data_IF_079226098467
#
_entry.id   IF_079226098467
#
_cell.length_a   1.000
_cell.length_b   1.000
_cell.length_c   1.000
_cell.angle_alpha   90.00
_cell.angle_beta   90.00
_cell.angle_gamma   90.00
#
_symmetry.space_group_name_H-M   'P 1'
#
loop_
_entity.id
_entity.type
_entity.pdbx_description
1 polymer ?
#
# COMPACT_ATOMS: atom_id res chain seq x y z
N UNK A 1 55.76 22.13 3.45
CA UNK A 1 57.49 22.59 4.84
C UNK A 1 56.80 21.57 6.06
N UNK A 2 57.88 20.79 6.17
CA UNK A 2 57.47 20.60 7.61
C UNK A 2 56.25 19.21 7.81
N UNK A 3 56.94 17.79 8.19
CA UNK A 3 58.20 16.89 8.41
C UNK A 3 58.14 15.34 8.50
N UNK A 4 59.12 14.95 8.14
CA UNK A 4 59.32 13.50 8.47
C UNK A 4 59.49 12.63 9.35
N UNK A 5 58.71 11.57 9.89
CA UNK A 5 58.76 10.91 10.29
C UNK A 5 58.92 8.67 9.67
N UNK A 6 59.86 8.18 9.03
CA UNK A 6 59.54 7.22 8.65
C UNK A 6 60.38 6.54 10.39
N UNK A 7 59.10 5.00 10.47
CA UNK A 7 59.49 4.19 11.21
C UNK A 7 59.34 2.58 10.94
N UNK A 8 60.80 2.61 10.47
CA UNK A 8 60.98 1.02 10.31
C UNK A 8 60.46 0.15 11.53
N UNK A 9 59.79 -0.45 11.90
CA UNK A 9 59.88 -1.60 12.70
C UNK A 9 59.80 -2.98 12.03
N UNK A 10 60.46 -3.66 11.94
CA UNK A 10 61.25 -4.59 11.93
C UNK A 10 60.52 -5.97 12.38
N UNK A 11 59.34 -6.27 12.48
CA UNK A 11 58.54 -7.38 13.32
C UNK A 11 58.91 -9.27 12.62
N UNK A 12 59.44 -9.44 13.65
CA UNK A 12 59.75 -11.14 13.31
C UNK A 12 57.99 -11.58 13.25
N UNK A 13 58.06 -12.17 12.51
CA UNK A 13 56.36 -12.68 12.87
C UNK A 13 56.68 -14.39 12.91
N UNK A 14 56.64 -14.76 13.89
CA UNK A 14 56.48 -16.22 13.99
C UNK A 14 55.39 -16.76 13.83
N UNK A 15 55.74 -17.89 12.14
CA UNK A 15 55.15 -18.54 11.47
C UNK A 15 54.15 -20.13 12.73
N UNK A 16 53.69 -19.48 13.61
CA UNK A 16 52.77 -20.59 13.65
C UNK A 16 52.01 -21.31 12.91
N UNK A 17 52.19 -22.63 12.68
CA UNK A 17 51.54 -23.24 11.75
C UNK A 17 50.52 -23.68 12.70
N UNK A 18 49.14 -23.38 12.99
CA UNK A 18 47.93 -23.75 13.86
C UNK A 18 47.84 -24.51 12.63
N UNK A 19 47.71 -25.62 12.75
CA UNK A 19 47.43 -27.24 12.25
C UNK A 19 45.70 -26.73 12.80
N UNK A 20 44.88 -26.26 11.46
CA UNK A 20 43.48 -26.47 11.61
C UNK A 20 43.01 -27.52 11.20
N UNK A 21 42.74 -28.82 12.49
CA UNK A 21 41.84 -29.75 12.15
C UNK A 21 40.82 -28.82 11.17
N UNK A 22 40.68 -29.05 9.93
CA UNK A 22 39.51 -28.75 9.43
C UNK A 22 38.89 -30.09 9.73
N UNK A 23 37.64 -29.83 10.38
CA UNK A 23 36.58 -30.79 10.89
C UNK A 23 35.73 -31.15 9.61
N UNK A 24 36.06 -32.21 8.86
CA UNK A 24 35.14 -32.67 7.39
C UNK A 24 33.80 -32.59 8.12
N UNK A 25 32.95 -31.77 8.37
CA UNK A 25 31.88 -31.87 8.65
C UNK A 25 30.87 -32.67 7.12
N UNK A 26 29.93 -33.37 7.56
CA UNK A 26 29.24 -33.79 6.43
C UNK A 26 28.49 -32.74 5.94
N UNK A 27 27.84 -32.88 4.26
CA UNK A 27 27.24 -31.90 3.58
C UNK A 27 25.51 -32.15 4.16
N UNK A 28 25.02 -31.45 4.86
CA UNK A 28 23.84 -30.91 4.64
C UNK A 28 23.11 -30.83 3.94
N UNK A 29 21.79 -31.37 3.19
CA UNK A 29 20.66 -31.65 2.58
C UNK A 29 19.75 -30.82 2.97
N UNK A 30 19.59 -29.74 1.36
CA UNK A 30 18.43 -28.89 1.51
C UNK A 30 17.37 -29.33 0.54
N UNK A 31 15.77 -29.33 0.58
CA UNK A 31 15.73 -29.89 -0.49
C UNK A 31 14.47 -28.41 -0.25
N UNK A 32 14.28 -27.93 -1.53
CA UNK A 32 13.88 -26.60 -2.11
C UNK A 32 12.51 -26.83 -2.73
N UNK A 33 11.04 -26.23 -2.68
CA UNK A 33 10.03 -26.14 -3.36
C UNK A 33 10.08 -25.93 -4.51
N UNK A 34 8.89 -25.40 -5.17
CA UNK A 34 8.55 -25.51 -6.40
C UNK A 34 9.67 -25.86 -7.85
N UNK A 35 10.02 -27.20 -7.18
CA UNK A 35 10.70 -27.91 -8.45
C UNK A 35 12.48 -27.47 -8.30
N UNK A 36 12.66 -26.28 -7.54
CA UNK A 36 14.15 -26.01 -6.85
C UNK A 36 14.92 -26.83 -6.46
N UNK A 37 14.69 -28.68 -6.24
CA UNK A 37 15.76 -30.11 -6.50
C UNK A 37 16.33 -29.46 -5.32
N UNK A 38 17.52 -30.37 -4.51
CA UNK A 38 18.09 -30.53 -3.80
C UNK A 38 19.11 -29.72 -4.00
N UNK A 39 20.05 -29.31 -3.04
CA UNK A 39 20.98 -28.45 -2.58
C UNK A 39 21.90 -29.15 -1.35
N UNK A 40 22.68 -29.67 -1.94
CA UNK A 40 23.91 -30.46 -0.84
C UNK A 40 25.27 -29.15 -0.69
N UNK A 41 25.31 -28.98 0.66
CA UNK A 41 26.21 -27.94 0.97
C UNK A 41 26.13 -27.88 2.55
N UNK A 42 26.64 -26.79 3.37
CA UNK A 42 26.41 -26.37 4.34
C UNK A 42 25.55 -25.49 4.59
N UNK A 43 25.00 -25.43 5.87
CA UNK A 43 23.97 -24.42 6.75
C UNK A 43 25.04 -23.66 8.03
N UNK A 44 25.14 -22.47 7.23
CA UNK A 44 25.81 -21.51 7.89
C UNK A 44 25.42 -20.49 9.26
N UNK A 45 23.85 -20.17 8.58
CA UNK A 45 23.37 -19.38 9.78
C UNK A 45 21.73 -19.85 9.35
N UNK A 46 21.06 -19.72 10.88
CA UNK A 46 19.31 -20.13 10.15
C UNK A 46 18.76 -18.58 11.15
N UNK A 47 17.88 -17.56 10.73
CA UNK A 47 17.03 -16.73 11.33
C UNK A 47 15.31 -16.92 10.92
N UNK A 48 14.71 -15.87 11.65
CA UNK A 48 13.31 -16.14 11.50
C UNK A 48 12.96 -15.38 9.77
N UNK A 49 13.79 -15.58 8.72
CA UNK A 49 13.69 -15.05 7.67
C UNK A 49 13.83 -16.24 6.62
N UNK A 50 14.77 -17.31 7.31
CA UNK A 50 14.93 -18.59 6.36
C UNK A 50 16.08 -18.94 6.82
N UNK A 51 17.43 -19.63 5.87
CA UNK A 51 18.42 -20.30 5.80
C UNK A 51 19.99 -19.66 4.83
N UNK A 52 21.04 -18.93 5.74
CA UNK A 52 21.90 -18.54 4.99
C UNK A 52 22.75 -20.46 4.83
N UNK A 53 22.74 -20.50 3.27
CA UNK A 53 23.49 -21.73 2.77
C UNK A 53 24.36 -21.67 1.70
N UNK A 54 25.44 -22.65 2.07
CA UNK A 54 26.55 -22.56 1.07
C UNK A 54 26.68 -23.61 0.23
N UNK A 55 26.78 -24.03 -1.14
CA UNK A 55 26.66 -24.70 -1.98
C UNK A 55 28.48 -24.94 -2.57
N UNK A 56 29.22 -26.01 -2.01
CA UNK A 56 30.33 -26.33 -2.65
C UNK A 56 31.38 -24.92 -2.15
N UNK A 57 31.96 -24.30 -3.00
CA UNK A 57 32.51 -23.67 -3.23
C UNK A 57 32.08 -22.27 -3.95
N UNK A 58 30.58 -21.84 -3.89
CA UNK A 58 29.79 -20.68 -4.23
C UNK A 58 29.60 -20.13 -3.33
N UNK A 59 29.23 -18.53 -3.64
CA UNK A 59 29.07 -17.71 -2.56
C UNK A 59 27.75 -18.44 -1.79
N UNK A 60 27.66 -17.86 -0.48
CA UNK A 60 26.30 -18.26 0.64
C UNK A 60 25.40 -17.80 -0.51
N UNK A 61 24.35 -18.24 -0.09
CA UNK A 61 23.13 -17.24 0.01
C UNK A 61 21.94 -17.71 0.39
N UNK A 62 21.08 -16.24 0.89
CA UNK A 62 19.66 -16.21 1.72
C UNK A 62 18.52 -17.25 0.99
N UNK A 63 18.53 -18.60 1.53
CA UNK A 63 17.10 -18.70 0.90
C UNK A 63 15.53 -18.83 1.97
N UNK A 64 14.71 -18.11 1.63
CA UNK A 64 13.52 -18.10 2.76
C UNK A 64 13.05 -18.77 2.82
N UNK A 65 12.36 -19.37 4.13
CA UNK A 65 11.24 -20.35 4.72
C UNK A 65 10.84 -20.86 3.85
N UNK A 66 9.66 -19.41 2.98
CA UNK A 66 8.43 -20.22 1.67
C UNK A 66 9.09 -21.43 0.61
N UNK A 67 10.96 -21.29 0.46
CA UNK A 67 11.53 -21.86 -0.35
C UNK A 67 12.06 -23.48 0.08
N UNK A 68 12.05 -23.83 1.73
CA UNK A 68 12.35 -24.31 2.07
C UNK A 68 11.70 -25.81 2.66
N UNK A 69 11.97 -26.57 1.83
CA UNK A 69 10.98 -28.44 1.84
C UNK A 69 11.23 -28.91 3.23
N UNK A 70 12.40 -29.10 2.87
CA UNK A 70 13.20 -29.94 4.49
C UNK A 70 14.70 -29.58 4.60
N UNK A 71 15.28 -29.55 5.56
CA UNK A 71 16.72 -29.59 6.27
C UNK A 71 16.60 -31.02 6.90
N UNK A 72 18.16 -31.70 6.16
CA UNK A 72 18.54 -32.82 7.13
C UNK A 72 19.81 -32.38 7.36
N UNK A 73 20.62 -31.85 8.55
CA UNK A 73 21.30 -30.98 9.17
C UNK A 73 22.54 -32.49 9.63
N UNK A 74 23.92 -32.66 9.83
CA UNK A 74 24.35 -33.28 10.50
C UNK A 74 23.96 -32.57 12.03
N UNK A 75 24.79 -31.43 12.09
CA UNK A 75 24.36 -30.68 13.09
C UNK A 75 23.29 -30.47 13.79
N UNK A 76 22.84 -31.44 15.16
CA UNK A 76 22.01 -31.35 15.76
C UNK A 76 21.15 -29.75 16.30
N UNK A 77 22.20 -29.13 16.60
CA UNK A 77 21.86 -27.46 16.94
C UNK A 77 20.54 -26.38 15.16
N UNK A 78 21.66 -27.17 14.60
CA UNK A 78 21.22 -26.74 13.24
C UNK A 78 19.26 -27.63 12.59
N UNK A 79 19.50 -28.61 13.13
CA UNK A 79 18.10 -29.57 13.10
C UNK A 79 17.27 -29.27 13.80
N UNK A 80 17.58 -28.75 14.70
CA UNK A 80 16.55 -28.30 16.07
C UNK A 80 16.27 -26.86 15.67
N UNK A 81 16.47 -26.21 15.09
CA UNK A 81 16.56 -24.93 14.53
C UNK A 81 15.63 -24.98 13.51
N UNK A 82 15.76 -25.78 12.30
CA UNK A 82 14.81 -25.75 10.92
C UNK A 82 13.39 -26.52 11.61
N UNK A 83 13.46 -28.04 12.84
CA UNK A 83 12.25 -28.12 12.98
C UNK A 83 10.99 -27.24 14.11
N UNK A 84 11.50 -25.97 14.58
CA UNK A 84 11.04 -25.18 15.60
C UNK A 84 10.21 -24.48 14.47
N UNK A 85 11.19 -24.12 12.98
CA UNK A 85 9.81 -23.03 11.81
C UNK A 85 9.78 -24.08 10.71
N UNK A 86 9.76 -25.51 10.82
CA UNK A 86 9.06 -26.39 9.97
C UNK A 86 7.33 -25.77 9.36
N UNK A 87 6.76 -25.89 10.59
CA UNK A 87 5.04 -25.57 10.60
C UNK A 87 4.90 -24.43 9.77
N UNK A 88 6.22 -22.92 10.52
CA UNK A 88 5.30 -22.24 10.00
C UNK A 88 5.91 -21.58 8.15
N UNK A 89 7.31 -22.90 7.93
CA UNK A 89 7.47 -22.67 6.44
C UNK A 89 6.52 -23.28 5.54
N UNK A 90 6.03 -24.20 6.61
CA UNK A 90 4.91 -24.78 5.38
C UNK A 90 3.54 -23.84 5.41
N UNK A 91 3.21 -23.27 6.47
CA UNK A 91 2.00 -22.79 6.54
C UNK A 91 2.33 -21.52 5.31
N UNK A 92 3.39 -20.68 5.75
CA UNK A 92 3.65 -19.74 4.06
C UNK A 92 3.76 -20.34 2.85
N UNK A 93 4.46 -21.24 2.67
CA UNK A 93 4.90 -22.13 1.21
C UNK A 93 3.20 -21.85 0.83
N UNK A 94 2.21 -22.34 2.01
CA UNK A 94 0.78 -23.27 1.14
C UNK A 94 0.43 -21.44 0.95
N UNK A 95 -0.03 -20.08 1.35
CA UNK A 95 -0.26 -19.34 1.32
C UNK A 95 0.29 -18.84 0.29
N UNK A 96 1.47 -18.38 -0.19
CA UNK A 96 2.12 -17.69 -0.93
C UNK A 96 1.56 -18.38 -2.28
N UNK A 97 1.57 -20.03 -2.14
CA UNK A 97 1.38 -20.77 -3.79
C UNK A 97 -0.19 -20.75 -4.17
N UNK A 98 -0.98 -20.45 -3.05
CA UNK A 98 -2.52 -19.60 -3.19
C UNK A 98 -2.43 -18.37 -4.15
N UNK A 99 -1.72 -17.46 -3.28
CA UNK A 99 -2.09 -16.30 -4.01
C UNK A 99 -1.46 -16.05 -5.42
N UNK A 100 -0.31 -17.19 -5.50
CA UNK A 100 0.29 -17.25 -7.13
C UNK A 100 -0.30 -17.42 -8.31
N UNK A 101 -1.46 -18.36 -7.63
CA UNK A 101 -2.14 -18.99 -8.42
C UNK A 101 -3.71 -18.06 -8.30
N UNK A 102 -4.26 -17.23 -7.83
CA UNK A 102 -4.98 -15.85 -7.44
C UNK A 102 -6.19 -16.33 -6.52
N UNK A 103 -5.66 -17.95 -5.86
CA UNK A 103 -6.82 -18.12 -4.77
C UNK A 103 -6.57 -17.87 -3.33
N UNK A 104 -7.49 -16.29 -3.85
CA UNK A 104 -7.14 -15.28 -2.33
C UNK A 104 -7.88 -15.97 -1.51
N UNK A 105 -8.93 -16.66 -1.39
CA UNK A 105 -9.71 -17.01 -0.20
C UNK A 105 -9.23 -18.30 0.56
N UNK A 106 -8.83 -18.90 -0.07
CA UNK A 106 -8.20 -20.17 0.47
C UNK A 106 -6.44 -19.89 1.18
N UNK A 107 -6.08 -18.56 1.27
CA UNK A 107 -4.54 -17.94 1.45
C UNK A 107 -4.90 -16.81 2.02
N UNK A 108 -5.45 -16.47 2.16
CA UNK A 108 -6.06 -15.18 3.35
C UNK A 108 -6.66 -15.81 4.94
N UNK A 109 -6.73 -16.93 4.88
CA UNK A 109 -7.23 -17.77 6.60
C UNK A 109 -6.04 -18.10 6.97
N UNK A 110 -4.44 -18.53 6.01
CA UNK A 110 -3.23 -18.51 6.32
C UNK A 110 -2.44 -17.57 6.52
N UNK A 111 -2.88 -16.48 5.93
CA UNK A 111 -2.08 -15.14 5.62
C UNK A 111 -2.08 -14.13 7.21
N UNK A 112 -3.56 -14.25 7.77
CA UNK A 112 -3.95 -13.19 8.88
C UNK A 112 -3.10 -13.87 10.07
N UNK A 113 -2.93 -15.34 10.74
CA UNK A 113 -2.28 -15.46 11.71
C UNK A 113 -0.56 -15.03 11.42
N UNK A 114 -0.13 -15.49 10.36
CA UNK A 114 1.17 -15.20 10.03
C UNK A 114 1.58 -13.37 10.29
N UNK A 115 0.72 -13.11 9.61
CA UNK A 115 0.93 -11.65 9.35
C UNK A 115 0.37 -10.62 11.13
N UNK A 116 -0.07 -11.42 12.24
CA UNK A 116 -0.63 -10.90 13.79
C UNK A 116 1.08 -11.35 13.91
N UNK A 117 1.71 -12.57 13.68
CA UNK A 117 2.88 -12.88 14.25
C UNK A 117 4.09 -12.25 13.86
N UNK A 118 3.96 -11.41 12.50
CA UNK A 118 5.29 -11.24 11.58
C UNK A 118 5.15 -9.26 11.60
N UNK A 119 4.22 -8.77 12.23
CA UNK A 119 3.83 -7.06 11.54
C UNK A 119 4.68 -6.53 12.98
N UNK A 120 5.59 -5.83 12.00
CA UNK A 120 6.80 -4.58 12.92
C UNK A 120 7.82 -5.33 12.45
N UNK A 121 8.24 -6.54 12.37
CA UNK A 121 9.35 -7.07 12.29
C UNK A 121 10.22 -7.01 10.81
N UNK A 122 10.87 -6.74 10.68
CA UNK A 122 11.82 -6.23 9.35
C UNK A 122 13.10 -7.57 9.22
N UNK A 123 12.35 -8.53 8.03
CA UNK A 123 12.39 -9.30 7.74
C UNK A 123 11.98 -9.56 6.33
N UNK A 124 12.41 -10.65 5.57
CA UNK A 124 12.12 -11.07 4.12
C UNK A 124 10.33 -12.29 4.30
N UNK A 125 10.61 -12.48 5.68
CA UNK A 125 8.99 -13.42 5.46
C UNK A 125 7.68 -11.96 5.62
N UNK A 126 8.26 -11.09 6.68
CA UNK A 126 7.05 -10.22 7.20
C UNK A 126 6.71 -9.61 6.35
N UNK A 127 7.94 -9.15 4.92
CA UNK A 127 7.48 -8.71 3.53
C UNK A 127 6.48 -9.78 2.53
N UNK A 128 7.28 -11.22 2.77
CA UNK A 128 5.92 -11.97 1.95
C UNK A 128 4.78 -11.98 2.42
N UNK A 129 4.73 -12.24 3.80
CA UNK A 129 3.40 -11.88 4.27
C UNK A 129 2.13 -10.78 3.91
N UNK A 130 2.63 -9.45 4.55
CA UNK A 130 2.46 -8.39 3.97
C UNK A 130 1.85 -8.47 2.54
N UNK A 131 2.43 -8.40 1.44
CA UNK A 131 2.43 -8.49 0.25
C UNK A 131 1.17 -9.74 -0.02
N UNK A 132 1.12 -10.70 0.36
CA UNK A 132 0.37 -11.48 0.36
C UNK A 132 -0.82 -11.47 0.90
N UNK A 133 -1.02 -11.02 1.90
CA UNK A 133 -2.09 -10.38 2.67
C UNK A 133 -2.69 -9.37 1.71
N UNK A 134 -1.97 -8.06 1.61
CA UNK A 134 -2.61 -7.32 0.79
C UNK A 134 -3.35 -7.52 -0.69
N UNK A 135 -2.51 -8.62 -1.12
CA UNK A 135 -3.08 -9.18 -2.45
C UNK A 135 -4.68 -9.41 -2.25
N UNK A 136 -4.61 -10.30 -1.11
CA UNK A 136 -5.85 -11.00 -0.62
C UNK A 136 -7.14 -10.17 -0.66
N UNK A 137 -6.71 -8.48 0.02
CA UNK A 137 -7.33 -8.04 0.39
C UNK A 137 -8.16 -7.42 -0.74
N UNK A 138 -7.04 -7.12 -1.92
CA UNK A 138 -7.34 -6.51 -3.18
C UNK A 138 -7.81 -6.79 -3.97
N UNK A 139 -7.83 -8.53 -4.08
CA UNK A 139 -8.49 -9.59 -4.62
C UNK A 139 -10.23 -9.34 -3.99
N UNK A 140 -10.64 -8.54 -3.15
CA UNK A 140 -11.87 -9.04 -2.48
C UNK A 140 -12.79 -7.38 -2.38
N UNK A 141 -12.01 -6.32 -3.31
CA UNK A 141 -11.93 -4.93 -3.34
C UNK A 141 -12.06 -4.50 -1.78
N UNK A 142 -11.71 -4.82 -0.35
CA UNK A 142 -11.38 -4.44 0.79
C UNK A 142 -10.33 -3.56 0.84
N UNK A 143 -10.43 -2.42 0.40
CA UNK A 143 -9.65 -0.83 0.51
C UNK A 143 -9.06 -0.93 1.89
N UNK A 144 -10.29 -0.76 3.21
CA UNK A 144 -10.01 -1.12 4.08
C UNK A 144 -8.61 -1.74 5.16
N UNK A 145 -8.89 -3.40 5.04
CA UNK A 145 -8.04 -4.31 5.33
C UNK A 145 -7.21 -4.15 4.72
N UNK A 146 -6.61 -3.66 3.47
CA UNK A 146 -5.58 -3.57 2.50
C UNK A 146 -4.63 -2.71 3.03
N UNK A 147 -4.98 -1.94 3.81
CA UNK A 147 -3.80 -0.55 4.08
C UNK A 147 -3.25 -0.80 5.05
N UNK A 148 -3.53 -1.80 6.22
CA UNK A 148 -2.38 -2.00 7.09
C UNK A 148 -1.09 -3.09 6.59
N UNK A 149 -1.13 -3.76 5.65
CA UNK A 149 -0.48 -4.80 5.20
C UNK A 149 0.51 -3.89 3.85
N UNK A 150 -0.02 -3.24 3.25
CA UNK A 150 0.39 -1.89 2.14
C UNK A 150 1.20 -1.25 3.01
N UNK A 151 1.64 -0.67 4.32
CA UNK A 151 1.86 0.20 5.25
C UNK A 151 3.00 -0.70 4.99
N UNK A 152 2.84 -2.14 5.84
CA UNK A 152 3.84 -2.56 6.18
C UNK A 152 4.98 -2.75 4.68
N UNK A 153 3.89 -3.54 3.79
CA UNK A 153 4.97 -3.71 2.46
C UNK A 153 5.93 -2.34 2.14
N UNK A 154 5.64 -0.92 2.40
CA UNK A 154 6.38 0.60 2.46
C UNK A 154 7.33 0.48 3.33
N UNK A 155 7.18 0.20 4.83
CA UNK A 155 8.40 0.27 5.57
C UNK A 155 9.16 -0.99 5.64
N UNK A 156 9.20 -2.28 5.19
CA UNK A 156 10.12 -2.68 4.56
C UNK A 156 10.74 -3.13 3.84
N UNK A 157 9.95 -2.78 2.39
CA UNK A 157 10.59 -1.60 1.25
C UNK A 157 11.82 -0.69 1.73
N UNK A 158 11.58 0.11 2.40
CA UNK A 158 12.29 1.19 2.80
C UNK A 158 13.20 0.72 3.88
N UNK A 159 13.30 -0.07 4.36
CA UNK A 159 14.70 -0.71 5.44
C UNK A 159 14.76 -1.48 4.60
N UNK A 160 15.64 -1.60 2.69
CA UNK A 160 16.06 -2.34 1.88
C UNK A 160 15.70 -3.47 1.63
N UNK A 161 14.43 -4.18 1.87
CA UNK A 161 14.11 -5.73 1.63
C UNK A 161 13.59 -5.66 0.40
N UNK A 162 13.83 -6.51 -0.49
CA UNK A 162 13.09 -6.51 -1.83
C UNK A 162 13.17 -8.52 -1.81
N UNK A 163 11.90 -8.61 -2.09
CA UNK A 163 11.59 -10.45 -1.87
C UNK A 163 10.98 -10.55 -3.62
N UNK A 164 11.10 -11.75 -4.18
CA UNK A 164 10.74 -12.35 -5.82
C UNK A 164 9.61 -13.66 -5.21
N UNK A 165 9.37 -13.78 -4.16
CA UNK A 165 7.69 -14.42 -3.97
C UNK A 165 7.02 -14.15 -4.93
N UNK A 166 6.37 -13.28 -5.18
CA UNK A 166 5.10 -12.68 -5.91
C UNK A 166 5.94 -12.30 -7.77
N UNK A 167 7.00 -12.67 -7.67
CA UNK A 167 7.80 -11.95 -9.16
C UNK A 167 6.63 -12.06 -10.41
N UNK A 168 5.74 -13.53 -10.43
CA UNK A 168 5.26 -13.81 -11.29
C UNK A 168 3.68 -12.67 -11.88
N UNK A 169 3.12 -12.46 -10.67
CA UNK A 169 2.52 -11.45 -10.53
C UNK A 169 2.90 -10.19 -10.84
N UNK A 170 1.60 -8.99 -11.61
CA UNK A 170 1.75 -7.98 -11.86
C UNK A 170 2.07 -7.09 -10.55
N UNK A 171 2.65 -6.44 -10.30
CA UNK A 171 3.39 -5.51 -8.74
C UNK A 171 1.71 -4.73 -8.29
N UNK A 172 2.04 -4.74 -6.97
CA UNK A 172 0.63 -3.89 -6.52
C UNK A 172 1.13 -2.27 -6.09
N UNK A 173 2.37 -2.47 -5.68
CA UNK A 173 3.41 -1.26 -5.41
C UNK A 173 3.60 -0.85 -6.84
N UNK A 174 3.43 0.64 -6.75
CA UNK A 174 4.09 1.08 -7.74
C UNK A 174 5.86 1.00 -7.00
N UNK A 175 6.40 0.99 -8.36
CA UNK A 175 8.09 0.73 -7.99
C UNK A 175 9.03 2.20 -7.56
N UNK A 176 8.39 3.17 -7.77
CA UNK A 176 8.89 4.65 -7.88
C UNK A 176 8.43 5.09 -6.30
N UNK A 177 7.48 4.89 -6.15
CA UNK A 177 6.99 6.19 -5.23
C UNK A 177 5.83 4.91 -3.31
N UNK A 178 6.29 3.32 -3.99
CA UNK A 178 5.98 2.92 -2.94
C UNK A 178 4.39 2.53 -2.76
N UNK A 179 3.86 3.48 -3.85
CA UNK A 179 1.98 3.50 -3.30
C UNK A 179 1.09 2.25 -3.98
N UNK A 180 0.41 1.83 -3.30
CA UNK A 180 -0.22 0.87 -3.59
C UNK A 180 -1.49 1.51 -5.21
N UNK A 181 -1.32 1.22 -6.35
CA UNK A 181 -2.45 1.85 -7.31
C UNK A 181 -4.09 1.30 -7.34
N UNK A 182 -4.01 0.50 -6.84
CA UNK A 182 -5.80 0.07 -6.31
C UNK A 182 -6.64 0.84 -4.99
N UNK A 183 -5.48 1.55 -4.16
CA UNK A 183 -5.81 2.29 -2.95
C UNK A 183 -5.77 3.76 -2.78
N UNK A 184 -6.34 4.72 -4.11
CA UNK A 184 -6.35 6.06 -3.77
C UNK A 184 -7.19 6.67 -2.50
N UNK A 185 -6.24 7.59 -2.32
CA UNK A 185 -6.85 7.90 -0.88
C UNK A 185 -7.74 8.82 -1.14
N UNK A 186 -9.05 8.19 -1.72
CA UNK A 186 -10.43 8.92 -2.08
C UNK A 186 -11.13 8.15 -1.36
N UNK A 187 -12.39 8.80 -0.90
CA UNK A 187 -13.37 8.46 0.04
C UNK A 187 -14.10 8.87 -0.34
N UNK A 188 -15.84 8.20 -0.46
CA UNK A 188 -17.03 8.99 -0.43
C UNK A 188 -17.52 9.47 0.93
N UNK A 189 -18.09 10.65 0.69
CA UNK A 189 -18.88 10.82 2.16
C UNK A 189 -19.54 9.97 2.28
N UNK A 190 -19.80 9.18 3.92
CA UNK A 190 -20.47 8.22 4.14
C UNK A 190 -20.01 6.67 3.98
N UNK A 191 -18.77 6.69 3.27
CA UNK A 191 -18.40 4.89 3.06
C UNK A 191 -18.06 4.40 3.90
N UNK A 192 -18.74 3.06 4.19
CA UNK A 192 -19.00 2.16 5.52
C UNK A 192 -16.75 1.93 5.84
N UNK A 193 -16.25 1.64 4.32
CA UNK A 193 -14.61 1.47 4.18
C UNK A 193 -14.56 2.61 4.97
N UNK A 194 -14.62 4.05 4.95
CA UNK A 194 -13.36 5.24 5.39
C UNK A 194 -13.36 5.36 7.04
N UNK A 195 -14.53 4.84 7.65
CA UNK A 195 -15.01 4.92 9.14
C UNK A 195 -13.82 3.76 9.04
N UNK A 196 -14.02 2.53 8.96
CA UNK A 196 -12.60 1.16 9.38
C UNK A 196 -11.60 1.47 8.43
N UNK A 197 -10.79 2.02 7.74
CA UNK A 197 -9.80 2.86 7.55
C UNK A 197 -9.61 3.59 8.29
N UNK A 198 -10.05 4.70 9.08
CA UNK A 198 -9.92 5.36 9.59
C UNK A 198 -9.23 4.80 11.56
N UNK A 199 -10.45 3.42 12.13
CA UNK A 199 -10.12 3.26 12.82
C UNK A 199 -8.97 2.37 12.77
N UNK A 200 -8.54 1.34 11.47
CA UNK A 200 -7.36 0.68 11.16
C UNK A 200 -6.36 1.60 11.27
N UNK A 201 -6.20 2.73 10.74
CA UNK A 201 -5.05 3.38 10.95
C UNK A 201 -4.60 4.21 11.96
N UNK A 202 -5.53 4.60 12.68
CA UNK A 202 -5.35 4.81 14.08
C UNK A 202 -4.88 3.82 15.13
N UNK A 203 -5.52 2.68 14.97
CA UNK A 203 -4.13 1.13 15.22
C UNK A 203 -2.72 1.29 15.04
N UNK A 204 -2.52 1.64 13.67
CA UNK A 204 -1.49 1.31 13.23
C UNK A 204 -0.24 1.92 13.74
N UNK A 205 -1.24 3.78 13.55
CA UNK A 205 -0.36 5.02 14.26
C UNK A 205 0.14 4.89 16.03
N UNK A 206 -0.60 4.09 16.70
CA UNK A 206 -0.26 4.55 17.91
C UNK A 206 0.67 2.65 18.11
N UNK A 207 0.76 1.98 17.69
CA UNK A 207 1.36 0.69 17.25
C UNK A 207 2.75 1.08 16.71
N UNK A 208 3.03 1.76 16.21
CA UNK A 208 4.78 2.26 15.54
C UNK A 208 5.28 3.18 16.32
N UNK A 209 6.41 2.49 17.01
CA UNK A 209 7.01 3.34 17.63
C UNK A 209 7.49 4.82 17.65
N UNK A 210 7.59 5.83 18.40
CA UNK A 210 7.84 7.01 18.03
C UNK A 210 9.24 7.25 17.32
N UNK A 211 10.68 6.58 17.52
CA UNK A 211 11.22 6.56 16.90
C UNK A 211 11.52 5.59 15.59
N UNK A 212 10.41 5.84 15.13
CA UNK A 212 10.00 5.21 13.31
C UNK A 212 9.27 6.64 12.81
N UNK A 213 9.36 7.94 13.91
CA UNK A 213 8.53 8.98 13.82
C UNK A 213 8.58 9.60 12.12
N UNK A 214 10.01 9.25 11.52
CA UNK A 214 10.29 9.81 10.60
C UNK A 214 10.17 8.86 9.27
N UNK A 215 9.45 7.58 9.40
CA UNK A 215 9.32 6.47 8.35
C UNK A 215 8.32 7.27 7.41
N UNK A 216 8.87 7.39 5.75
CA UNK A 216 7.35 6.94 5.06
C UNK A 216 5.81 5.90 5.12
N UNK A 217 5.86 5.28 5.70
CA UNK A 217 5.27 4.20 6.10
C UNK A 217 4.20 5.20 7.20
N UNK A 218 4.58 5.78 7.91
CA UNK A 218 4.31 6.82 9.20
C UNK A 218 3.22 7.91 8.43
N UNK A 219 4.40 8.49 7.71
CA UNK A 219 3.56 9.43 7.20
C UNK A 219 2.30 9.17 5.88
N UNK A 220 2.80 8.50 5.39
CA UNK A 220 1.52 7.94 4.73
C UNK A 220 0.63 7.48 5.04
N UNK A 221 0.54 6.75 6.17
CA UNK A 221 -0.56 6.81 7.21
C UNK A 221 -1.43 7.44 7.55
N UNK A 222 -0.46 8.68 8.55
CA UNK A 222 -1.28 10.04 8.72
C UNK A 222 -2.22 10.76 7.41
N UNK A 223 -1.69 10.56 6.19
CA UNK A 223 -2.13 11.32 5.13
C UNK A 223 -3.41 10.54 4.80
N UNK A 224 -3.19 9.18 4.81
CA UNK A 224 -4.43 8.41 4.65
C UNK A 224 -5.45 8.71 5.75
N UNK A 225 -5.43 8.46 6.87
CA UNK A 225 -6.07 8.94 7.87
C UNK A 225 -6.63 10.04 7.59
N UNK A 226 -6.25 10.92 7.81
CA UNK A 226 -6.78 12.74 6.78
C UNK A 226 -7.85 12.41 6.02
N UNK A 227 -7.51 12.08 5.15
CA UNK A 227 -8.40 11.68 3.86
C UNK A 227 -9.77 10.77 3.97
N UNK A 228 -9.71 9.74 5.00
CA UNK A 228 -10.36 8.96 5.68
C UNK A 228 -11.69 9.61 6.38
N UNK A 229 -11.08 10.61 7.58
CA UNK A 229 -11.49 11.30 8.31
C UNK A 229 -12.58 12.32 7.61
N UNK A 230 -11.82 12.92 6.89
CA UNK A 230 -12.97 14.02 5.90
C UNK A 230 -13.93 13.86 5.27
N UNK A 231 -14.17 12.57 5.01
CA UNK A 231 -15.35 11.52 4.66
C UNK A 231 -15.61 10.98 5.32
N UNK A 232 -15.68 11.37 6.59
CA UNK A 232 -16.80 10.85 7.90
C UNK A 232 -17.91 11.23 8.06
N UNK A 233 -18.72 10.92 7.80
CA UNK A 233 -20.54 11.83 7.86
C UNK A 233 -20.38 12.56 9.74
N UNK A 234 -20.05 11.98 10.07
CA UNK A 234 -20.10 12.36 11.96
C UNK A 234 -19.07 13.51 12.03
N UNK A 235 -19.07 14.83 12.01
CA UNK A 235 -18.26 15.94 11.85
C UNK A 235 -17.66 15.95 13.48
N UNK A 236 -18.14 15.62 14.48
CA UNK A 236 -17.31 15.29 15.82
C UNK A 236 -15.91 14.56 15.81
N UNK A 237 -16.46 13.32 15.23
CA UNK A 237 -15.30 12.27 14.68
C UNK A 237 -14.12 13.16 13.13
N UNK A 238 -13.92 14.03 13.31
CA UNK A 238 -13.18 14.54 12.34
C UNK A 238 -12.32 15.80 12.81
N UNK A 239 -11.78 15.41 14.00
CA UNK A 239 -11.05 15.86 15.44
C UNK A 239 -9.86 16.18 14.81
N UNK A 240 -9.06 17.69 15.31
CA UNK A 240 -8.68 18.56 14.87
C UNK A 240 -7.47 17.85 14.57
N UNK A 241 -7.23 16.96 15.04
CA UNK A 241 -5.05 16.88 14.98
C UNK A 241 -4.94 16.59 13.47
N UNK A 242 -4.41 17.14 13.01
CA UNK A 242 -3.67 17.12 11.87
C UNK A 242 -3.57 18.65 11.11
N UNK A 243 -4.05 19.82 11.19
CA UNK A 243 -4.30 20.70 10.13
C UNK A 243 -2.88 21.72 10.44
N UNK A 244 -2.72 22.17 11.39
CA UNK A 244 -1.33 22.65 11.26
C UNK A 244 -0.35 22.01 11.42
N UNK A 245 -0.29 20.72 11.76
CA UNK A 245 1.44 19.83 11.52
C UNK A 245 0.97 19.38 10.26
N UNK A 246 0.12 19.52 9.01
CA UNK A 246 0.52 18.79 7.82
C UNK A 246 0.57 20.40 7.00
N UNK A 247 0.31 21.29 7.99
CA UNK A 247 0.68 22.76 6.95
C UNK A 247 1.95 22.85 7.27
N UNK A 248 3.06 22.94 8.15
CA UNK A 248 4.32 22.83 8.04
C UNK A 248 5.24 21.92 7.30
N UNK A 249 4.67 21.14 6.94
CA UNK A 249 5.30 20.15 5.89
C UNK A 249 5.06 20.78 4.26
N UNK A 250 4.01 21.84 3.94
CA UNK A 250 3.74 22.15 2.53
C UNK A 250 4.45 23.44 2.30
N UNK A 251 4.71 24.09 3.02
CA UNK A 251 5.82 25.01 2.22
C UNK A 251 6.95 24.26 1.98
N UNK A 252 7.32 23.46 2.98
CA UNK A 252 8.69 22.43 2.61
C UNK A 252 8.60 21.89 1.23
N UNK A 253 6.80 20.94 0.71
CA UNK A 253 6.86 20.40 0.22
C UNK A 253 6.42 20.85 -1.32
N UNK A 254 5.97 22.25 -1.61
CA UNK A 254 5.98 23.01 -2.50
C UNK A 254 7.43 23.00 -3.16
N UNK A 255 8.38 22.81 -3.00
CA UNK A 255 9.63 22.71 -3.48
C UNK A 255 9.50 21.36 -3.90
N UNK A 256 9.24 20.58 -3.45
CA UNK A 256 9.66 18.82 -3.32
C UNK A 256 9.52 18.51 -4.58
N UNK A 257 9.85 17.01 -4.99
CA UNK A 257 9.58 16.43 -6.12
C UNK A 257 8.18 16.28 -6.35
N UNK A 258 7.01 16.28 -6.98
CA UNK A 258 5.95 15.65 -7.22
C UNK A 258 6.01 14.23 -7.40
N UNK A 259 7.12 13.97 -7.75
CA UNK A 259 7.10 12.10 -7.90
C UNK A 259 7.06 11.55 -6.12
N UNK A 260 7.59 12.53 -5.23
CA UNK A 260 7.22 11.60 -3.79
C UNK A 260 6.07 11.49 -3.34
N UNK A 261 6.06 10.39 -2.83
CA UNK A 261 4.42 9.64 -2.71
C UNK A 261 3.96 10.60 -1.40
N UNK A 262 4.52 11.21 -0.57
CA UNK A 262 3.87 12.29 0.45
C UNK A 262 3.41 13.63 0.04
N UNK A 263 4.02 14.17 -0.87
CA UNK A 263 3.71 15.20 -2.01
C UNK A 263 2.56 14.83 -2.42
N UNK A 264 2.77 13.72 -3.41
CA UNK A 264 1.36 13.48 -3.93
C UNK A 264 0.19 13.32 -3.40
N UNK A 265 0.30 12.67 -2.35
CA UNK A 265 -1.02 11.70 -1.94
C UNK A 265 -1.55 13.30 -0.79
N UNK A 266 -0.61 13.83 -0.38
CA UNK A 266 -0.37 15.07 0.33
C UNK A 266 -1.53 16.26 -0.45
N UNK A 267 -1.50 16.42 -1.94
CA UNK A 267 -2.21 16.90 -2.64
C UNK A 267 -3.36 16.63 -2.98
N UNK A 268 -3.56 15.27 -3.36
CA UNK A 268 -4.58 14.77 -2.84
C UNK A 268 -5.82 15.28 -2.36
N UNK A 269 -5.49 14.56 -1.19
CA UNK A 269 -6.20 15.51 0.25
C UNK A 269 -6.78 16.27 0.40
N UNK A 270 -6.00 17.45 0.27
CA UNK A 270 -5.94 18.95 0.29
C UNK A 270 -6.92 19.66 -0.69
N UNK A 271 -7.01 18.99 -1.86
CA UNK A 271 -7.90 19.33 -3.31
C UNK A 271 -8.95 18.29 -2.94
N UNK A 272 -9.05 17.52 -2.24
CA UNK A 272 -10.59 17.26 -2.28
C UNK A 272 -11.20 17.16 -0.49
N UNK A 273 -10.46 18.23 0.48
CA UNK A 273 -10.58 18.37 1.37
C UNK A 273 -10.95 20.03 1.70
N UNK A 274 -12.70 20.01 1.90
CA UNK A 274 -13.45 21.07 1.45
C UNK A 274 -13.39 21.83 3.17
N UNK A 275 -12.87 21.79 4.05
CA UNK A 275 -11.46 22.71 4.76
C UNK A 275 -10.51 23.23 4.59
N UNK A 276 -9.89 22.98 3.86
CA UNK A 276 -8.41 23.41 2.95
C UNK A 276 -8.96 24.92 2.88
N UNK A 277 -7.80 25.35 3.42
CA UNK A 277 -7.87 27.06 2.82
C UNK A 277 -8.08 26.83 1.04
N UNK A 278 -8.35 28.18 0.23
CA UNK A 278 -8.46 28.18 -0.83
C UNK A 278 -6.89 28.02 -1.45
N UNK A 279 -6.13 28.96 -1.03
CA UNK A 279 -4.85 29.27 -1.27
C UNK A 279 -3.68 27.64 -1.47
N UNK A 280 -4.28 27.27 -0.15
CA UNK A 280 -3.65 25.68 -0.12
C UNK A 280 -4.28 24.90 -1.50
N UNK A 281 -5.18 24.60 -1.54
CA UNK A 281 -6.43 24.15 -2.37
C UNK A 281 -6.20 24.59 -4.04
N UNK A 282 -5.51 25.78 -3.97
CA UNK A 282 -5.09 26.19 -5.40
C UNK A 282 -3.82 25.70 -5.94
N UNK A 283 -2.59 25.44 -4.84
CA UNK A 283 -1.54 24.85 -4.73
C UNK A 283 -1.47 23.51 -5.05
N UNK A 284 -2.20 22.69 -4.22
CA UNK A 284 -2.55 21.54 -4.44
C UNK A 284 -3.08 21.37 -5.84
N UNK A 285 -3.63 21.89 -6.59
CA UNK A 285 -4.47 21.82 -7.84
C UNK A 285 -3.05 22.21 -8.72
N UNK A 286 -2.47 23.25 -8.93
CA UNK A 286 -1.27 23.20 -9.73
C UNK A 286 -0.69 22.37 -9.64
N UNK A 287 -0.41 21.16 -8.56
CA UNK A 287 0.83 20.41 -8.34
C UNK A 287 0.00 19.28 -9.02
N UNK A 288 -0.98 19.17 -8.89
CA UNK A 288 -2.05 17.83 -9.67
C UNK A 288 -1.77 18.18 -10.79
N UNK A 289 -1.96 19.50 -11.65
CA UNK A 289 -2.11 19.40 -12.97
C UNK A 289 -1.38 18.94 -14.02
N UNK A 290 -0.21 18.93 -13.34
CA UNK A 290 0.87 18.27 -13.38
C UNK A 290 0.84 16.58 -13.82
N UNK A 291 0.24 16.14 -13.16
CA UNK A 291 0.35 14.77 -12.88
C UNK A 291 -0.47 14.46 -13.83
N UNK A 292 -2.10 15.32 -14.01
CA UNK A 292 -3.29 14.82 -15.16
C UNK A 292 -2.52 14.34 -16.10
N UNK A 293 -1.65 14.93 -16.90
CA UNK A 293 -1.11 14.47 -18.20
C UNK A 293 -0.35 12.94 -18.53
N UNK A 294 0.41 12.39 -17.07
CA UNK A 294 1.04 11.39 -16.91
C UNK A 294 -0.16 10.20 -16.97
N UNK A 295 -0.11 9.49 -17.92
CA UNK A 295 -0.73 7.48 -18.21
C UNK A 295 -0.86 7.07 -17.29
N UNK A 296 -1.95 6.05 -16.85
CA UNK A 296 -2.16 5.36 -15.55
C UNK A 296 -2.99 5.71 -14.49
N UNK A 297 -2.72 4.68 -13.19
CA UNK A 297 -3.76 5.59 -12.49
C UNK A 297 -3.19 6.48 -11.50
N UNK A 298 -2.06 7.22 -11.50
CA UNK A 298 -1.42 8.71 -10.38
C UNK A 298 -2.15 9.99 -11.56
N UNK A 299 -2.17 9.90 -12.96
CA UNK A 299 -3.00 10.51 -13.66
C UNK A 299 -4.47 10.75 -13.28
N UNK A 300 -5.26 8.95 -13.31
CA UNK A 300 -6.48 9.81 -12.99
C UNK A 300 -7.38 9.91 -11.35
N UNK A 301 -5.73 9.48 -10.72
CA UNK A 301 -6.35 10.25 -9.40
C UNK A 301 -6.34 11.64 -9.14
N UNK A 302 -5.21 12.07 -10.03
CA UNK A 302 -5.03 13.73 -10.07
C UNK A 302 -6.13 14.34 -11.11
N UNK A 303 -6.79 13.93 -11.90
CA UNK A 303 -7.80 13.81 -12.83
C UNK A 303 -9.38 14.18 -11.73
N UNK A 304 -9.80 13.09 -10.79
CA UNK A 304 -10.49 12.99 -10.11
C UNK A 304 -10.24 14.17 -9.13
N UNK A 305 -9.13 14.17 -8.17
CA UNK A 305 -9.31 15.17 -7.05
C UNK A 305 -9.19 16.49 -7.74
N UNK A 306 -8.40 16.77 -8.80
CA UNK A 306 -8.59 18.16 -9.69
C UNK A 306 -9.65 18.52 -10.32
N UNK A 307 -10.73 18.09 -10.56
CA UNK A 307 -11.91 18.37 -11.18
C UNK A 307 -13.17 18.44 -9.70
N UNK A 308 -12.65 17.52 -8.75
CA UNK A 308 -13.74 17.84 -7.58
C UNK A 308 -13.00 19.30 -6.83
N UNK A 309 -12.17 19.09 -6.69
CA UNK A 309 -11.44 20.69 -6.23
C UNK A 309 -12.29 21.59 -6.94
N UNK A 310 -12.35 21.78 -8.27
CA UNK A 310 -12.66 22.73 -9.43
C UNK A 310 -14.25 23.42 -9.39
N UNK A 311 -14.99 21.93 -9.22
CA UNK A 311 -16.19 21.89 -9.23
C UNK A 311 -16.81 22.79 -7.83
N UNK A 312 -15.94 22.43 -6.78
CA UNK A 312 -16.40 23.50 -5.64
C UNK A 312 -16.10 24.61 -5.78
N UNK A 313 -15.35 25.06 -6.53
CA UNK A 313 -15.02 26.55 -6.59
C UNK A 313 -16.68 27.30 -6.95
N UNK A 314 -16.63 28.78 -6.97
CA UNK A 314 -17.71 29.80 -6.71
C UNK A 314 -18.13 29.96 -8.45
N UNK A 315 -17.00 30.06 -9.39
CA UNK A 315 -16.58 30.64 -10.58
C UNK A 315 -17.62 29.58 -11.77
N UNK A 316 -18.47 29.80 -12.48
CA UNK A 316 -19.14 29.01 -13.32
C UNK A 316 -18.41 28.07 -14.49
N UNK A 317 -17.06 28.52 -14.87
CA UNK A 317 -15.84 28.36 -16.06
C UNK A 317 -15.55 27.27 -15.28
N UNK A 318 -14.76 27.41 -14.07
CA UNK A 318 -14.31 26.81 -12.93
C UNK A 318 -15.15 25.44 -12.23
N UNK A 319 -16.30 25.45 -12.37
CA UNK A 319 -17.27 24.38 -12.35
C UNK A 319 -17.26 23.31 -13.83
N UNK A 320 -17.24 23.93 -14.71
CA UNK A 320 -17.48 23.50 -16.08
C UNK A 320 -16.24 22.83 -16.62
N UNK A 321 -15.34 23.09 -16.66
CA UNK A 321 -13.93 22.48 -16.04
C UNK A 321 -13.75 21.29 -15.07
N UNK A 322 -13.78 21.57 -14.21
CA UNK A 322 -14.08 20.53 -12.73
C UNK A 322 -14.90 19.34 -13.33
N UNK A 323 -16.14 19.80 -14.20
CA UNK A 323 -16.99 18.45 -14.62
C UNK A 323 -16.33 17.81 -16.01
N UNK A 324 -15.76 18.76 -17.13
CA UNK A 324 -14.97 17.88 -18.11
C UNK A 324 -13.70 17.18 -17.49
N UNK A 325 -13.07 17.53 -16.16
CA UNK A 325 -12.19 17.00 -15.72
C UNK A 325 -12.53 15.27 -14.82
N UNK A 326 -13.56 15.67 -14.54
CA UNK A 326 -14.23 14.22 -13.45
C UNK A 326 -15.08 13.43 -14.71
N UNK A 327 -15.84 13.72 -16.05
CA UNK A 327 -16.15 12.98 -17.36
C UNK A 327 -15.19 12.47 -17.45
N UNK A 328 -13.50 13.19 -17.59
CA UNK A 328 -12.92 12.11 -18.99
C UNK A 328 -12.51 11.13 -18.09
N UNK A 329 -12.89 10.75 -16.68
CA UNK A 329 -12.62 9.07 -16.33
C UNK A 329 -12.97 7.94 -17.18
N UNK A 330 -14.87 7.93 -16.54
CA UNK A 330 -15.97 7.37 -17.54
C UNK A 330 -15.76 7.10 -18.89
N UNK A 331 -15.09 8.11 -19.72
CA UNK A 331 -14.43 8.07 -21.29
C UNK A 331 -13.32 7.48 -21.22
N UNK A 332 -12.71 7.28 -20.67
CA UNK A 332 -11.44 6.38 -20.79
C UNK A 332 -11.57 4.76 -20.50
N UNK A 333 -12.65 4.40 -19.70
CA UNK A 333 -13.23 3.02 -19.38
C UNK A 333 -13.59 2.64 -20.98
N UNK A 334 -15.06 4.01 -21.40
CA UNK A 334 -15.63 3.41 -22.58
C UNK A 334 -14.58 3.43 -23.81
N UNK A 335 -13.42 4.21 -23.58
CA UNK A 335 -12.24 4.41 -24.66
C UNK A 335 -11.38 2.91 -24.99
N UNK A 336 -12.36 2.11 -23.86
CA UNK A 336 -11.36 0.25 -23.89
C UNK A 336 -9.98 0.29 -22.95
N UNK A 337 -9.33 1.78 -22.34
CA UNK A 337 -7.88 1.88 -21.51
C UNK A 337 -7.81 0.74 -20.84
N UNK A 338 -6.86 0.20 -21.31
CA UNK A 338 -6.67 -1.41 -20.11
C UNK A 338 -6.56 -1.26 -18.49
N UNK A 339 -6.45 0.34 -18.22
CA UNK A 339 -6.03 0.34 -16.39
C UNK A 339 -6.51 1.41 -16.11
N UNK A 340 -7.64 2.08 -16.62
CA UNK A 340 -8.66 2.33 -15.88
C UNK A 340 -9.12 2.01 -14.52
N UNK A 341 -9.46 2.98 -13.69
CA UNK A 341 -9.74 2.15 -12.31
C UNK A 341 -11.36 2.90 -12.25
N UNK A 342 -12.26 1.74 -12.83
CA UNK A 342 -13.59 1.88 -12.62
C UNK A 342 -14.17 2.02 -11.30
N UNK A 343 -13.89 1.91 -10.24
CA UNK A 343 -14.20 2.45 -9.36
C UNK A 343 -14.29 3.92 -9.19
N UNK A 344 -12.77 4.74 -9.23
CA UNK A 344 -12.83 5.77 -9.37
C UNK A 344 -13.31 6.48 -10.74
N UNK A 345 -14.03 5.41 -11.64
CA UNK A 345 -14.60 6.64 -13.02
C UNK A 345 -16.34 6.47 -12.68
N UNK A 346 -16.85 5.56 -11.64
CA UNK A 346 -18.01 5.59 -11.06
C UNK A 346 -18.32 6.66 -10.28
N UNK A 347 -17.06 6.83 -9.14
CA UNK A 347 -17.30 8.07 -8.33
C UNK A 347 -17.35 9.33 -9.36
N UNK A 348 -16.99 9.23 -10.29
CA UNK A 348 -16.68 10.86 -10.86
C UNK A 348 -17.71 10.89 -11.64
N UNK A 349 -18.82 9.54 -12.00
CA UNK A 349 -19.85 9.72 -12.41
C UNK A 349 -20.78 10.66 -11.93
N UNK A 350 -21.36 9.67 -10.59
CA UNK A 350 -21.93 10.46 -9.18
C UNK A 350 -21.63 11.72 -8.62
N UNK A 351 -20.03 12.64 -8.61
CA UNK A 351 -19.92 13.42 -8.35
C UNK A 351 -20.18 14.52 -9.40
N UNK A 352 -19.96 14.02 -10.84
CA UNK A 352 -20.66 14.99 -11.47
C UNK A 352 -21.79 15.13 -11.92
N UNK A 353 -22.70 14.26 -11.32
CA UNK A 353 -24.41 14.10 -11.34
C UNK A 353 -24.48 15.17 -10.17
N UNK A 354 -24.04 14.52 -9.15
CA UNK A 354 -24.55 15.63 -8.51
C UNK A 354 -24.04 16.86 -8.29
N UNK A 355 -23.26 17.29 -8.85
CA UNK A 355 -23.22 18.67 -9.39
C UNK A 355 -23.87 19.33 -10.62
N UNK A 356 -24.33 18.87 -11.13
CA UNK A 356 -25.11 18.91 -12.29
C UNK A 356 -26.53 19.02 -11.84
N UNK A 357 -27.05 18.67 -10.55
CA UNK A 357 -28.03 18.60 -10.09
C UNK A 357 -28.02 19.86 -9.07
N UNK A 358 -27.60 19.92 -8.88
CA UNK A 358 -26.76 21.25 -7.63
C UNK A 358 -27.59 22.42 -8.37
N UNK A 359 -26.88 22.78 -9.52
CA UNK A 359 -26.86 23.36 -10.69
C UNK A 359 -28.65 23.70 -10.97
N UNK A 360 -29.25 22.91 -11.20
CA UNK A 360 -30.09 22.79 -11.37
C UNK A 360 -30.89 22.17 -12.61
N UNK A 361 -29.66 21.01 -13.33
CA UNK A 361 -29.82 20.43 -14.68
C UNK A 361 -30.15 18.91 -14.55
N UNK A 362 -31.20 18.88 -13.56
CA UNK A 362 -31.50 17.70 -13.07
C UNK A 362 -31.85 16.51 -14.06
N UNK A 363 -32.35 16.55 -15.65
CA UNK A 363 -32.44 15.62 -16.68
C UNK A 363 -30.64 15.12 -17.08
N UNK A 364 -30.16 15.99 -17.15
CA UNK A 364 -28.38 15.65 -17.25
C UNK A 364 -28.15 14.61 -15.96
N UNK A 365 -28.29 15.12 -14.54
CA UNK A 365 -27.64 14.21 -13.75
C UNK A 365 -28.38 13.06 -13.30
N UNK A 366 -29.47 13.25 -14.03
CA UNK A 366 -30.38 11.26 -14.02
C UNK A 366 -29.74 10.73 -14.86
N UNK A 367 -29.72 11.58 -16.43
CA UNK A 367 -28.73 10.59 -17.46
C UNK A 367 -27.45 10.11 -16.75
N UNK A 368 -26.46 10.68 -16.22
CA UNK A 368 -25.23 9.97 -15.41
C UNK A 368 -25.36 9.50 -14.73
N UNK A 369 -26.41 8.93 -13.52
CA UNK A 369 -26.77 8.06 -13.01
C UNK A 369 -27.18 6.90 -13.69
N UNK A 370 -28.19 7.31 -14.65
CA UNK A 370 -28.53 5.71 -15.43
C UNK A 370 -27.37 5.61 -16.27
N UNK A 371 -26.23 5.88 -16.87
CA UNK A 371 -25.16 5.80 -17.20
C UNK A 371 -24.57 4.87 -16.50
N UNK A 372 -24.12 5.46 -15.07
CA UNK A 372 -23.09 4.90 -13.99
C UNK A 372 -23.94 3.10 -13.41
N UNK A 373 -25.46 3.60 -13.38
CA UNK A 373 -26.23 1.80 -13.46
C UNK A 373 -25.42 1.17 -14.46
N UNK A 374 -25.81 1.57 -15.92
CA UNK A 374 -25.44 0.94 -16.47
C UNK A 374 -24.56 0.22 -17.22
N UNK A 375 -22.79 0.98 -16.85
CA UNK A 375 -21.89 0.49 -17.06
C UNK A 375 -20.91 0.20 -15.78
N UNK A 376 -21.36 0.28 -14.65
CA UNK A 376 -21.07 -0.02 -13.31
C UNK A 376 -22.52 -0.66 -12.37
N UNK A 377 -22.52 -1.85 -12.72
CA UNK A 377 -23.44 -2.32 -11.79
C UNK A 377 -23.69 -2.29 -10.11
N UNK A 378 -22.24 -3.51 -10.25
CA UNK A 378 -22.04 -3.60 -8.75
C UNK A 378 -20.77 -2.32 -7.94
N UNK A 379 -21.36 -1.37 -8.67
CA UNK A 379 -20.52 -0.23 -8.11
C UNK A 379 -20.88 0.35 -6.76
N UNK A 380 -19.93 0.37 -5.38
CA UNK A 380 -20.27 0.81 -3.96
C UNK A 380 -21.19 1.85 -3.95
N UNK A 381 -21.18 2.82 -4.73
CA UNK A 381 -22.45 4.10 -4.54
C UNK A 381 -23.74 3.65 -4.64
N UNK A 382 -24.07 2.85 -5.35
CA UNK A 382 -25.63 2.22 -5.36
C UNK A 382 -25.99 2.06 -3.92
N UNK A 383 -25.13 1.43 -2.84
CA UNK A 383 -26.03 0.90 -1.74
C UNK A 383 -25.67 2.50 -0.75
N UNK A 384 -25.94 3.69 -0.99
CA UNK A 384 -26.04 4.89 -0.75
C UNK A 384 -27.12 5.52 -1.12
N UNK A 385 -27.80 5.37 -2.27
CA UNK A 385 -28.72 5.72 -2.30
C UNK A 385 -30.06 5.10 -1.92
N UNK A 386 -30.12 4.08 -1.30
CA UNK A 386 -31.15 3.08 -1.01
C UNK A 386 -31.33 3.63 0.97
N UNK A 387 -29.75 4.03 1.71
CA UNK A 387 -30.04 4.62 2.74
C UNK A 387 -31.00 6.10 2.63
N UNK A 388 -30.37 6.34 1.97
CA UNK A 388 -31.14 8.04 1.66
C UNK A 388 -32.67 8.54 1.41
N UNK A 389 -32.76 7.40 0.79
CA UNK A 389 -34.36 7.11 0.43
C UNK A 389 -35.37 6.30 1.93
N UNK A 390 -34.83 5.61 2.15
CA UNK A 390 -34.81 4.63 3.92
C UNK A 390 -35.16 5.95 4.87
N UNK A 391 -34.78 6.84 4.52
CA UNK A 391 -34.14 7.93 5.63
C UNK A 391 -35.23 8.60 6.17
N UNK A 392 -36.29 9.10 4.77
CA UNK A 392 -37.30 9.93 4.15
C UNK A 392 -38.54 8.78 4.89
N UNK A 393 -38.44 8.62 6.05
CA UNK A 393 -40.00 8.63 6.68
C UNK A 393 -41.35 8.86 6.22
N UNK A 394 -42.11 8.10 6.23
CA UNK A 394 -43.09 8.75 5.23
C UNK A 394 -43.55 10.14 6.41
N UNK A 395 -43.55 11.18 5.66
CA UNK A 395 -44.43 12.72 5.98
C UNK A 395 -45.44 11.80 6.23
N UNK A 396 -45.81 12.35 7.84
CA UNK A 396 -47.48 12.02 8.08
C UNK A 396 -47.92 13.44 7.65
N UNK A 397 -48.42 13.26 6.38
CA UNK A 397 -49.87 13.97 6.06
C UNK A 397 -51.05 13.76 7.26
N UNK A 398 -50.85 13.99 8.50
CA UNK A 398 -52.06 13.76 9.03
C UNK A 398 -52.24 15.80 8.39
N UNK A 399 -53.74 15.38 8.24
CA UNK A 399 -54.36 16.24 7.66
C UNK A 399 -55.25 17.22 9.04
N UNK A 400 -55.43 18.65 8.56
CA UNK A 400 -56.63 19.14 9.47
C UNK A 400 -57.73 18.83 10.13
#
# INVERSE_FOLDING_TARGET
MRRCADIRSLVAVALMVSTVMVSTASPDELVLRDGGGTLIGLSLDMDDSGILFRVGHDQAQWITWDRVRSLSAEDETNQAAYQAQAAMAETLWRARSRVERGDSVMAEPLLIPLFETTRGRTDAVALIVAEGLLRCHLARGDRAAALVPWLECVRLRQAGLVQTAYASLSPVLDGRTGLCLALPPIWTPGDPNADRAADELGRYLVAVPETESDSESRHLAVLYLSAARGALADPTRRDRVTADSLFESLEALANADVRDAGTFVLSLVMAIDTKSLDSQRATAIRILSRMTREPGRFGQWARYATGLAKVRQPGADQRLEGLVDLLSLPALVTAGEKNVDRILAGLALEQAAEVLAQDGRSQEAASLRTELIAIYPDHPVHRRTDITASNKGPDTENGS
#
